data_IF_718597803268
#
_entry.id   IF_718597803268
#
_cell.length_a   1.000
_cell.length_b   1.000
_cell.length_c   1.000
_cell.angle_alpha   90.00
_cell.angle_beta   90.00
_cell.angle_gamma   90.00
#
_symmetry.space_group_name_H-M   'P 1'
#
loop_
_entity.id
_entity.type
_entity.pdbx_description
1 polymer ?
#
# COMPACT_ATOMS: atom_id res chain seq x y z
N UNK A 1 -1.06 19.61 -19.73
CA UNK A 1 0.16 18.62 -19.72
C UNK A 1 0.77 19.16 -18.17
N UNK A 2 0.21 18.53 -17.61
CA UNK A 2 0.80 18.51 -15.90
C UNK A 2 1.77 17.90 -15.73
N UNK A 3 2.83 18.99 -16.03
CA UNK A 3 4.22 18.51 -15.04
C UNK A 3 3.86 17.86 -14.09
N UNK A 4 5.14 16.23 -13.83
CA UNK A 4 5.32 15.61 -13.13
C UNK A 4 5.95 16.26 -11.73
N UNK A 5 5.63 16.31 -10.54
CA UNK A 5 5.75 16.65 -9.36
C UNK A 5 6.89 16.15 -9.33
N UNK A 6 8.38 16.49 -9.34
CA UNK A 6 10.00 15.74 -9.04
C UNK A 6 9.41 14.76 -7.76
N UNK A 7 10.12 13.63 -8.04
CA UNK A 7 10.02 12.13 -7.37
C UNK A 7 11.95 12.71 -6.82
N UNK A 8 11.70 11.86 -5.37
CA UNK A 8 10.58 12.01 -4.96
C UNK A 8 9.57 12.93 -4.30
N UNK A 9 8.32 12.94 -4.15
CA UNK A 9 7.59 14.14 -3.73
C UNK A 9 8.10 14.94 -2.62
N UNK A 10 7.51 15.80 -2.26
CA UNK A 10 7.61 16.42 -1.40
C UNK A 10 6.37 16.14 -0.18
N UNK A 11 7.08 16.39 0.91
CA UNK A 11 6.14 15.47 1.96
C UNK A 11 4.84 16.26 2.33
N UNK A 12 3.64 16.32 1.78
CA UNK A 12 2.43 16.76 2.09
C UNK A 12 1.90 16.76 3.47
N UNK A 13 2.58 15.97 4.72
CA UNK A 13 2.29 15.98 6.17
C UNK A 13 1.36 15.94 6.89
N UNK A 14 0.00 15.32 5.58
CA UNK A 14 -1.62 15.23 6.50
C UNK A 14 -1.36 13.75 6.76
N UNK A 15 -1.16 13.60 7.86
CA UNK A 15 -0.71 11.91 8.51
C UNK A 15 -2.21 11.80 8.36
N UNK A 16 -3.60 12.23 8.60
CA UNK A 16 -4.99 11.83 9.21
C UNK A 16 -5.80 11.74 7.88
N UNK A 17 -6.29 10.65 8.01
CA UNK A 17 -7.03 10.48 6.84
C UNK A 17 -8.68 10.56 7.79
N UNK A 18 -9.23 11.31 6.52
CA UNK A 18 -11.07 11.67 6.72
C UNK A 18 -11.74 10.15 6.54
N UNK A 19 -11.35 9.23 6.26
CA UNK A 19 -11.87 8.05 7.20
C UNK A 19 -11.55 6.79 7.74
N UNK A 20 -12.73 5.98 8.37
CA UNK A 20 -11.72 4.91 9.11
C UNK A 20 -11.45 3.50 8.51
N UNK A 21 -10.43 2.76 8.55
CA UNK A 21 -9.88 1.86 7.72
C UNK A 21 -10.71 0.45 8.61
N UNK A 22 -11.48 -0.09 7.43
CA UNK A 22 -12.76 -1.07 7.31
C UNK A 22 -11.85 -1.79 6.34
N UNK A 23 -12.60 -3.39 6.48
CA UNK A 23 -12.71 -4.04 5.12
C UNK A 23 -13.56 -3.59 4.30
N UNK A 24 -15.17 -3.33 4.84
CA UNK A 24 -15.71 -2.56 3.25
C UNK A 24 -14.77 -1.07 2.96
N UNK A 25 -13.94 -0.27 3.63
CA UNK A 25 -13.63 0.98 2.96
C UNK A 25 -12.65 0.27 2.23
N UNK A 26 -12.20 -0.53 2.34
CA UNK A 26 -10.56 -1.26 1.66
C UNK A 26 -11.09 -2.05 0.23
N UNK A 27 -12.56 -2.23 0.65
CA UNK A 27 -12.94 -3.24 -0.66
C UNK A 27 -13.00 -2.41 -1.85
N UNK A 28 -13.78 -0.78 -1.52
CA UNK A 28 -13.74 0.06 -2.44
C UNK A 28 -12.17 1.26 -2.96
N UNK A 29 -11.13 0.09 -2.51
CA UNK A 29 -10.00 0.07 -3.46
C UNK A 29 -9.81 -0.20 -4.24
N UNK A 30 -10.18 -1.39 -4.42
CA UNK A 30 -10.20 -2.42 -5.61
C UNK A 30 -9.94 -1.54 -7.11
N UNK A 31 -9.08 -2.13 -7.84
CA UNK A 31 -8.87 -1.64 -9.16
C UNK A 31 -8.33 -0.48 -9.28
N UNK A 32 -7.92 0.49 -8.03
CA UNK A 32 -7.08 1.32 -8.15
C UNK A 32 -5.85 1.93 -9.26
N UNK A 33 -5.53 2.56 -9.93
CA UNK A 33 -4.55 2.72 -10.56
C UNK A 33 -3.53 3.61 -10.20
N UNK A 34 -4.25 5.07 -9.58
CA UNK A 34 -3.71 6.00 -9.36
C UNK A 34 -3.11 6.11 -7.95
N UNK A 35 -2.23 6.68 -7.38
CA UNK A 35 -1.72 7.25 -6.18
C UNK A 35 -2.85 8.12 -5.93
N UNK A 36 -3.05 9.19 -6.05
CA UNK A 36 -4.21 10.34 -6.32
C UNK A 36 -5.35 10.24 -6.43
N UNK A 37 -5.31 8.87 -6.57
CA UNK A 37 -7.03 7.91 -6.62
C UNK A 37 -7.39 7.53 -4.74
N UNK A 38 -6.07 6.69 -4.33
CA UNK A 38 -5.34 6.42 -3.47
C UNK A 38 -6.21 7.66 -2.04
N UNK A 39 -5.24 8.89 -2.26
CA UNK A 39 -5.12 9.73 -1.64
C UNK A 39 -6.63 10.75 -1.52
N UNK A 40 -7.40 10.56 -2.82
CA UNK A 40 -8.49 10.72 -2.65
C UNK A 40 -9.57 10.03 -1.45
N UNK A 41 -9.40 8.47 -2.12
CA UNK A 41 -9.99 8.26 -1.41
C UNK A 41 -10.07 7.48 0.35
N UNK A 42 -8.58 8.44 0.68
CA UNK A 42 -8.32 8.28 2.34
C UNK A 42 -8.79 10.10 2.94
N UNK A 43 -9.69 10.83 1.56
CA UNK A 43 -9.24 12.16 1.87
C UNK A 43 -7.81 12.95 2.74
N UNK A 44 -6.85 12.51 2.10
CA UNK A 44 -5.52 13.22 2.68
C UNK A 44 -4.85 12.83 2.27
N UNK A 45 -3.35 13.42 1.66
CA UNK A 45 -2.38 13.59 0.76
C UNK A 45 -1.32 12.26 1.69
N UNK A 46 -1.75 12.14 3.08
CA UNK A 46 -0.29 10.98 3.39
C UNK A 46 0.75 12.10 4.22
N UNK A 47 1.53 11.41 5.02
CA UNK A 47 2.94 11.79 5.25
C UNK A 47 3.57 10.72 5.19
N UNK A 48 4.79 11.18 4.76
CA UNK A 48 6.09 10.73 3.70
C UNK A 48 6.99 10.53 5.36
N UNK A 49 7.19 8.73 5.69
CA UNK A 49 7.92 8.67 6.50
C UNK A 49 9.50 7.54 6.08
N UNK A 50 9.49 8.03 5.06
CA UNK A 50 10.61 7.06 4.29
C UNK A 50 10.92 7.34 3.02
N UNK A 51 12.16 7.72 2.73
CA UNK A 51 12.62 8.10 1.31
C UNK A 51 13.57 7.31 0.71
N UNK A 52 13.65 6.40 0.03
CA UNK A 52 14.54 5.10 -0.13
C UNK A 52 15.22 5.20 -1.78
N UNK A 53 16.08 5.83 -2.21
CA UNK A 53 16.41 6.63 -3.74
C UNK A 53 17.52 5.49 -4.10
N UNK A 54 18.12 5.01 -3.66
CA UNK A 54 19.43 4.44 -3.32
C UNK A 54 19.19 2.52 -4.01
N UNK A 55 17.73 2.02 -3.22
CA UNK A 55 17.40 0.68 -3.84
C UNK A 55 17.28 0.30 -5.17
N UNK A 56 17.31 -1.15 -5.41
CA UNK A 56 17.19 -1.39 -6.57
C UNK A 56 15.79 -1.05 -7.28
N UNK A 57 15.00 -0.77 -6.21
CA UNK A 57 13.32 -0.58 -6.04
C UNK A 57 12.97 0.91 -5.80
N UNK A 58 13.58 2.11 -5.99
CA UNK A 58 13.04 3.27 -5.49
C UNK A 58 11.93 3.50 -4.99
N UNK A 59 11.97 3.93 -4.04
CA UNK A 59 10.52 4.30 -3.65
C UNK A 59 10.31 5.01 -2.13
N UNK A 60 9.00 5.53 -1.97
CA UNK A 60 8.58 6.63 -0.65
C UNK A 60 7.55 6.02 -0.04
N UNK A 61 7.65 5.84 1.14
CA UNK A 61 6.61 5.62 1.73
C UNK A 61 5.57 6.40 2.59
N UNK A 62 4.73 6.38 2.45
CA UNK A 62 3.78 7.29 3.21
C UNK A 62 2.98 6.19 4.18
N UNK A 63 2.61 7.14 5.32
CA UNK A 63 1.96 6.68 6.20
C UNK A 63 0.42 7.68 6.33
N UNK A 64 -0.57 7.02 6.62
CA UNK A 64 -2.19 7.38 6.88
C UNK A 64 -2.19 6.56 8.46
N UNK A 65 -3.32 7.77 9.55
CA UNK A 65 -4.04 7.15 10.36
C UNK A 65 -5.32 7.30 10.24
N UNK A 66 -5.84 6.52 10.76
CA UNK A 66 -7.22 6.54 10.31
C UNK A 66 -8.24 7.90 11.43
N UNK A 67 -9.19 7.96 10.84
CA UNK A 67 -10.05 9.23 11.96
C UNK A 67 -10.21 8.72 13.54
N UNK A 68 -10.37 7.35 13.46
CA UNK A 68 -10.76 6.75 15.25
C UNK A 68 -9.43 6.70 15.25
N UNK A 69 -8.06 7.18 14.80
CA UNK A 69 -6.77 6.82 15.51
C UNK A 69 -6.61 5.16 15.60
N UNK A 70 -7.40 4.19 15.29
CA UNK A 70 -6.95 2.65 15.84
C UNK A 70 -6.84 2.16 14.31
N UNK A 71 -7.30 2.77 13.27
CA UNK A 71 -6.05 1.92 12.09
C UNK A 71 -5.05 2.11 11.43
N UNK A 72 -4.34 1.91 10.41
CA UNK A 72 -3.27 2.60 9.98
C UNK A 72 -3.11 1.92 8.82
N UNK A 73 -2.78 2.85 7.53
CA UNK A 73 -2.33 2.67 6.53
C UNK A 73 -0.61 2.93 5.95
N UNK A 74 0.05 2.06 5.42
CA UNK A 74 1.19 2.68 4.58
C UNK A 74 0.97 2.29 3.27
N UNK A 75 1.67 2.95 2.59
CA UNK A 75 1.72 3.23 0.81
C UNK A 75 3.28 3.07 0.77
N UNK A 76 3.70 2.43 -0.46
CA UNK A 76 4.89 2.38 -0.94
C UNK A 76 4.57 3.07 -2.17
N UNK A 77 5.42 4.23 -2.86
CA UNK A 77 5.28 4.79 -4.16
C UNK A 77 6.15 4.37 -5.07
N UNK A 78 6.40 3.96 -6.04
CA UNK A 78 7.46 3.55 -6.82
C UNK A 78 7.76 4.90 -7.70
N UNK A 79 9.54 4.64 -8.23
CA UNK A 79 9.74 5.40 -9.46
C UNK A 79 8.87 5.51 -10.40
N UNK A 80 8.17 4.61 -11.08
CA UNK A 80 7.27 4.25 -12.03
C UNK A 80 6.29 4.48 -11.63
N UNK A 81 5.55 5.13 -10.55
CA UNK A 81 4.41 5.75 -10.12
C UNK A 81 3.26 4.32 -9.64
N UNK A 82 3.82 2.94 -9.77
CA UNK A 82 3.32 1.95 -9.01
C UNK A 82 3.64 2.08 -8.22
N UNK A 83 2.15 1.59 -7.05
CA UNK A 83 1.96 1.44 -5.26
C UNK A 83 1.69 0.14 -5.21
N UNK A 84 1.86 0.02 -3.75
CA UNK A 84 1.44 -0.76 -3.16
C UNK A 84 1.18 -0.34 -2.08
N UNK A 85 -0.18 -1.39 -0.99
CA UNK A 85 -0.67 -0.27 -0.03
C UNK A 85 -0.76 -1.41 1.18
N UNK A 86 -0.47 -1.36 2.65
CA UNK A 86 -0.71 -1.73 3.65
C UNK A 86 -1.79 -1.95 4.31
N UNK A 87 -3.03 -1.80 4.68
CA UNK A 87 -3.82 -1.45 5.78
C UNK A 87 -4.18 -2.19 7.20
N UNK A 88 -4.00 -2.13 8.24
CA UNK A 88 -4.64 -2.08 9.20
C UNK A 88 -5.59 -1.88 9.85
N UNK A 89 -6.49 -2.42 9.48
CA UNK A 89 -7.72 -1.97 10.22
C UNK A 89 -7.94 -1.51 11.58
N UNK A 90 -9.12 -0.46 11.43
CA UNK A 90 -9.06 -0.12 13.09
C UNK A 90 -9.82 -1.12 14.18
N UNK A 91 -10.80 -2.00 13.56
CA UNK A 91 -11.31 -3.00 13.76
C UNK A 91 -11.03 -4.50 13.05
N UNK A 92 -10.92 -5.62 14.20
CA UNK A 92 -10.25 -6.42 13.33
C UNK A 92 -8.88 -7.50 13.41
N UNK A 93 -8.64 -8.17 12.77
CA UNK A 93 -7.35 -8.92 12.81
C UNK A 93 -6.82 -9.11 11.10
N UNK A 94 -5.30 -8.86 11.13
CA UNK A 94 -4.92 -9.40 9.54
C UNK A 94 -4.53 -7.56 8.52
N UNK A 95 -3.49 -7.91 8.10
CA UNK A 95 -3.59 -6.55 7.07
C UNK A 95 -4.43 -6.63 6.02
N UNK A 96 -4.94 -5.60 5.68
CA UNK A 96 -5.59 -6.07 3.81
C UNK A 96 -4.26 -5.13 2.95
N UNK A 97 -4.02 -5.74 1.72
CA UNK A 97 -3.08 -5.44 0.67
C UNK A 97 -3.95 -5.27 -0.47
N UNK A 98 -3.21 -4.39 -0.95
CA UNK A 98 -3.53 -3.65 -2.39
C UNK A 98 -2.40 -3.25 -3.15
N UNK A 99 -2.30 -3.29 -4.54
CA UNK A 99 -1.43 -2.72 -5.27
C UNK A 99 -2.07 -2.33 -6.93
N UNK A 100 -1.22 -1.25 -7.43
CA UNK A 100 -1.58 -0.63 -8.57
C UNK A 100 -1.50 -1.78 -9.78
N UNK A 101 -0.96 -3.00 -9.99
CA UNK A 101 -1.22 -3.76 -10.78
C UNK A 101 -2.58 -5.18 -10.43
N UNK A 102 -3.73 -4.82 -9.55
CA UNK A 102 -4.67 -5.55 -9.08
C UNK A 102 -4.30 -6.47 -8.29
N UNK A 103 -3.80 -6.43 -7.79
CA UNK A 103 -3.64 -7.37 -6.64
C UNK A 103 -4.53 -7.00 -4.70
N UNK A 104 -5.14 -7.72 -4.25
CA UNK A 104 -5.71 -7.48 -3.65
C UNK A 104 -6.09 -8.56 -2.37
N UNK A 105 -6.12 -8.77 -1.27
CA UNK A 105 -5.87 -9.45 -0.20
C UNK A 105 -6.53 -8.73 0.89
N UNK A 106 -7.77 -9.41 1.51
CA UNK A 106 -8.14 -8.86 2.47
C UNK A 106 -8.90 -10.82 3.24
N UNK A 107 -7.87 -11.04 4.11
CA UNK A 107 -8.47 -12.08 4.94
C UNK A 107 -9.80 -12.19 6.02
N UNK A 108 -10.29 -10.60 6.07
CA UNK A 108 -11.34 -10.47 7.06
C UNK A 108 -12.20 -9.50 5.82
N UNK A 109 -12.21 -9.79 4.95
CA UNK A 109 -13.82 -9.74 4.35
C UNK A 109 -14.26 -10.54 3.70
N UNK A 110 -15.83 -10.36 3.94
CA UNK A 110 -17.03 -11.37 3.63
C UNK A 110 -17.64 -11.47 2.17
N UNK A 111 -17.43 -12.34 1.39
CA UNK A 111 -16.39 -13.11 1.43
C UNK A 111 -14.64 -12.92 1.58
N UNK A 112 -13.90 -13.85 2.35
CA UNK A 112 -12.52 -13.52 2.25
C UNK A 112 -11.47 -13.29 0.59
N UNK A 113 -10.64 -12.45 0.38
CA UNK A 113 -10.72 -12.09 -1.25
C UNK A 113 -9.09 -12.62 -0.94
N UNK A 114 -8.14 -13.09 -1.86
CA UNK A 114 -7.53 -13.08 -2.32
C UNK A 114 -7.28 -13.41 -4.51
N UNK A 115 -6.86 -11.64 -4.33
CA UNK A 115 -6.76 -11.96 -6.01
C UNK A 115 -5.41 -11.25 -5.94
N UNK A 116 -4.72 -12.27 -6.89
CA UNK A 116 -3.32 -11.51 -7.52
C UNK A 116 -3.16 -10.62 -8.63
N UNK A 117 -2.22 -9.63 -8.73
CA UNK A 117 -2.47 -8.19 -9.52
C UNK A 117 -1.43 -8.84 -10.84
N UNK A 118 -0.92 -8.45 -11.98
CA UNK A 118 -0.42 -8.63 -13.12
C UNK A 118 1.13 -8.27 -12.37
N UNK A 119 1.90 -8.59 -13.18
CA UNK A 119 3.54 -8.55 -13.05
C UNK A 119 4.38 -7.39 -12.95
N UNK A 120 4.95 -6.39 -13.11
CA UNK A 120 5.73 -5.31 -13.24
C UNK A 120 6.90 -5.90 -13.98
N UNK A 121 7.65 -5.35 -15.08
CA UNK A 121 8.70 -5.28 -16.32
C UNK A 121 9.37 -5.12 -15.14
N UNK A 122 9.78 -4.39 -14.60
CA UNK A 122 11.14 -3.85 -14.41
C UNK A 122 11.90 -4.52 -12.83
N UNK A 123 10.55 -5.63 -12.18
CA UNK A 123 11.42 -6.55 -10.87
C UNK A 123 12.38 -7.61 -11.62
N UNK A 124 13.50 -7.13 -10.78
CA UNK A 124 14.57 -8.29 -10.98
C UNK A 124 13.60 -10.16 -10.50
N UNK A 125 14.67 -11.09 -12.02
CA UNK A 125 14.38 -12.12 -12.04
C UNK A 125 14.97 -12.69 -10.60
N UNK A 126 15.79 -12.12 -9.99
CA UNK A 126 16.53 -12.53 -8.81
C UNK A 126 15.96 -12.05 -7.91
N UNK A 127 14.95 -11.20 -7.23
CA UNK A 127 14.57 -11.07 -6.59
C UNK A 127 13.09 -12.24 -6.51
N UNK A 128 13.48 -12.84 -5.58
CA UNK A 128 12.60 -14.70 -5.58
C UNK A 128 10.63 -13.79 -5.76
N UNK A 129 10.69 -14.22 -7.19
CA UNK A 129 8.93 -14.28 -7.59
C UNK A 129 8.17 -15.51 -7.22
N UNK A 130 9.50 -16.44 -6.71
CA UNK A 130 9.41 -17.93 -6.65
C UNK A 130 7.89 -18.68 -5.72
N UNK A 131 7.18 -17.62 -5.14
CA UNK A 131 6.41 -17.82 -4.28
C UNK A 131 5.05 -16.79 -4.53
N UNK A 132 5.16 -16.32 -5.53
CA UNK A 132 4.33 -15.09 -6.17
C UNK A 132 3.11 -15.38 -7.52
N UNK A 133 2.90 -16.68 -7.10
CA UNK A 133 1.54 -17.21 -7.87
C UNK A 133 -0.04 -17.03 -7.17
N UNK A 134 0.22 -16.07 -6.09
CA UNK A 134 -0.25 -16.37 -4.40
C UNK A 134 -0.03 -17.59 -3.46
N UNK A 135 0.74 -17.30 -2.83
CA UNK A 135 -0.17 -16.70 -1.21
C UNK A 135 0.67 -16.36 -0.08
N UNK A 136 1.26 -14.95 -0.56
CA UNK A 136 1.64 -13.85 0.45
C UNK A 136 1.96 -12.85 -0.21
N UNK A 137 1.70 -11.95 -1.36
CA UNK A 137 2.66 -10.80 -1.83
C UNK A 137 2.37 -9.57 -1.58
N UNK A 138 3.03 -8.91 -0.71
CA UNK A 138 3.11 -7.29 -0.74
C UNK A 138 5.24 -6.97 -0.97
N UNK A 139 5.48 -6.70 -1.78
CA UNK A 139 6.90 -5.76 -1.64
C UNK A 139 6.43 -4.36 -0.28
N UNK A 140 6.43 -4.83 0.65
CA UNK A 140 6.88 -3.91 1.88
C UNK A 140 7.63 -4.72 2.90
N UNK A 141 9.02 -3.81 3.86
CA UNK A 141 9.64 -4.54 4.76
C UNK A 141 8.51 -5.55 5.69
N UNK A 142 8.45 -6.37 5.50
CA UNK A 142 8.22 -7.18 6.46
C UNK A 142 8.38 -6.47 7.77
N UNK A 143 6.87 -5.96 8.26
CA UNK A 143 7.22 -5.59 9.84
C UNK A 143 7.34 -7.25 10.49
N UNK A 144 8.85 -6.90 10.95
CA UNK A 144 9.77 -7.69 11.81
C UNK A 144 8.64 -8.22 12.77
N UNK A 145 7.99 -9.38 13.11
CA UNK A 145 7.49 -10.29 14.02
C UNK A 145 7.44 -11.46 13.61
N UNK A 146 8.94 -11.44 14.49
CA UNK A 146 9.00 -12.75 15.35
C UNK A 146 8.59 -13.29 15.73
N UNK A 147 7.67 -14.60 15.51
CA UNK A 147 6.49 -15.25 16.73
C UNK A 147 7.62 -16.33 17.35
N UNK A 148 8.21 -15.04 18.23
CA UNK A 148 9.06 -16.16 19.06
C UNK A 148 8.71 -15.36 20.77
N UNK A 149 7.29 -14.59 21.32
CA UNK A 149 7.63 -14.79 23.51
C UNK A 149 6.14 -14.94 23.30
#
# INVERSE_FOLDING_TARGET
>A
MSEMPDWPPSDPGEVQASVTFTPEWASTLRGIQGFDQLQSAAGARGHIVSVETQSETPRVVFLWIDITHNGRMRAFLYRDKGFAVMITPAEGFGEIVLNSFGAFVCPTCSPPVDACGSRPSWVPHDLHWDYFDCPRTITGPQSLYSPDR
#
